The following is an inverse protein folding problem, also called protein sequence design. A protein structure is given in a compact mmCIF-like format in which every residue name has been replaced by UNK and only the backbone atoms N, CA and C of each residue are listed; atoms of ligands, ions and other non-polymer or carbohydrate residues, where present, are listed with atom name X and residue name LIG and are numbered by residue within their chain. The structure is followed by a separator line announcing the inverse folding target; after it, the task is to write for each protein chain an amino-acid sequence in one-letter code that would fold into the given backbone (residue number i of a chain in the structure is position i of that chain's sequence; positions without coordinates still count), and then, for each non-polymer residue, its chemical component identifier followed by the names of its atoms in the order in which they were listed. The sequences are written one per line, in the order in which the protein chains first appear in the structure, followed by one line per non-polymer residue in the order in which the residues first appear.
data_IF_679004149235
#
_entry.id   IF_679004149235
#
_cell.length_a   1.000
_cell.length_b   1.000
_cell.length_c   1.000
_cell.angle_alpha   90.00
_cell.angle_beta   90.00
_cell.angle_gamma   90.00
#
_symmetry.space_group_name_H-M   'P 1'
#
loop_
_entity.id
_entity.type
_entity.pdbx_description
1 polymer ?
#
# COMPACT_ATOMS: atom_id res chain seq x y z
N UNK A 1 18.73 -5.06 53.91
CA UNK A 1 19.18 -4.33 53.46
C UNK A 1 18.93 -4.71 51.64
N UNK A 2 18.42 -4.37 50.80
CA UNK A 2 17.65 -4.92 49.95
C UNK A 2 18.66 -4.65 48.60
N UNK A 3 19.66 -6.00 47.99
CA UNK A 3 20.75 -5.79 47.79
C UNK A 3 20.68 -4.85 45.94
N UNK A 4 21.07 -4.28 45.56
CA UNK A 4 21.02 -3.46 44.48
C UNK A 4 20.95 -4.24 43.17
N UNK A 5 21.84 -5.55 43.34
CA UNK A 5 21.88 -6.56 42.03
C UNK A 5 20.72 -7.03 41.73
N UNK A 6 19.90 -7.67 42.88
CA UNK A 6 18.08 -7.84 42.23
C UNK A 6 17.42 -7.25 41.74
N UNK A 7 17.28 -5.61 41.67
CA UNK A 7 16.56 -4.48 41.03
C UNK A 7 17.39 -4.42 39.81
N UNK A 8 18.56 -4.63 39.37
CA UNK A 8 19.44 -4.60 38.22
C UNK A 8 18.93 -5.91 37.60
N UNK A 9 19.48 -6.70 38.18
CA UNK A 9 18.76 -8.40 37.49
C UNK A 9 16.86 -8.32 37.09
N UNK A 10 16.45 -7.80 37.43
CA UNK A 10 14.64 -7.59 37.03
C UNK A 10 15.20 -6.47 35.58
N UNK A 11 15.77 -5.66 36.03
CA UNK A 11 15.66 -4.71 34.91
C UNK A 11 16.13 -4.97 33.36
N UNK A 12 17.08 -6.13 33.89
CA UNK A 12 18.09 -6.39 32.47
C UNK A 12 17.13 -7.58 32.24
N UNK A 13 16.43 -8.72 32.93
CA UNK A 13 15.28 -9.27 32.41
C UNK A 13 14.35 -8.90 31.74
N UNK A 14 13.49 -7.93 31.90
CA UNK A 14 12.65 -6.66 31.49
C UNK A 14 13.24 -5.70 29.69
N UNK A 15 14.35 -5.41 29.97
CA UNK A 15 14.99 -5.29 28.83
C UNK A 15 15.21 -6.17 27.84
N UNK A 16 15.70 -7.26 27.73
CA UNK A 16 15.38 -8.59 27.34
C UNK A 16 14.41 -9.22 26.84
N UNK A 17 13.34 -9.09 27.29
CA UNK A 17 12.13 -9.04 27.03
C UNK A 17 11.37 -8.24 26.06
N UNK A 18 11.36 -6.77 26.39
CA UNK A 18 10.79 -5.51 25.57
C UNK A 18 11.82 -5.69 24.28
N UNK A 19 12.80 -6.26 24.13
CA UNK A 19 14.34 -5.92 22.84
C UNK A 19 13.60 -7.07 21.80
N UNK A 20 13.51 -8.54 22.62
CA UNK A 20 13.14 -9.21 21.73
C UNK A 20 11.46 -9.18 21.34
N UNK A 21 10.21 -8.54 22.03
CA UNK A 21 9.28 -8.08 21.55
C UNK A 21 9.47 -7.39 20.18
N UNK A 22 10.01 -6.56 20.82
CA UNK A 22 10.65 -5.26 19.51
C UNK A 22 10.79 -6.05 18.58
N UNK A 23 11.97 -6.56 18.10
CA UNK A 23 12.46 -7.16 17.12
C UNK A 23 11.70 -8.22 16.36
N UNK A 24 10.70 -8.75 17.21
CA UNK A 24 9.43 -10.05 16.62
C UNK A 24 8.39 -8.66 16.15
N UNK A 25 8.10 -7.62 16.08
CA UNK A 25 7.08 -7.22 15.47
C UNK A 25 7.87 -6.19 14.26
N UNK A 26 9.17 -5.73 14.79
CA UNK A 26 9.80 -5.52 12.77
C UNK A 26 10.01 -6.61 11.94
N UNK A 27 10.38 -7.41 12.32
CA UNK A 27 10.27 -8.87 11.49
C UNK A 27 9.25 -8.98 10.84
N UNK A 28 8.11 -8.84 11.78
CA UNK A 28 6.77 -9.28 11.73
C UNK A 28 6.27 -8.47 10.26
N UNK A 29 6.13 -6.96 10.36
CA UNK A 29 6.02 -5.86 9.90
C UNK A 29 6.93 -6.13 8.31
N UNK A 30 8.29 -6.29 8.52
CA UNK A 30 9.09 -6.48 7.18
C UNK A 30 8.75 -7.76 6.30
N UNK A 31 8.38 -8.72 7.06
CA UNK A 31 8.21 -9.55 6.01
C UNK A 31 6.91 -9.34 5.68
N UNK A 32 5.67 -8.77 5.99
CA UNK A 32 4.58 -8.47 5.65
C UNK A 32 4.40 -7.37 4.71
N UNK A 33 5.38 -6.84 4.51
CA UNK A 33 6.04 -5.36 3.44
C UNK A 33 6.39 -6.10 2.26
N UNK A 34 7.17 -7.32 2.35
CA UNK A 34 7.78 -7.87 1.16
C UNK A 34 6.50 -8.93 0.60
N UNK A 35 5.74 -9.62 1.15
CA UNK A 35 4.72 -10.17 1.06
C UNK A 35 3.59 -9.49 0.53
N UNK A 36 3.24 -8.70 0.89
CA UNK A 36 2.51 -7.35 0.31
C UNK A 36 2.57 -6.13 -0.37
N UNK A 37 2.86 -6.41 -1.36
CA UNK A 37 3.48 -5.25 -2.14
C UNK A 37 2.07 -3.94 -2.55
N UNK A 38 1.34 -3.81 -1.65
CA UNK A 38 -0.02 -2.77 -1.72
C UNK A 38 1.09 -1.62 -2.06
N UNK A 39 0.85 -0.70 -3.09
CA UNK A 39 1.32 0.75 -2.93
C UNK A 39 1.26 1.39 -1.70
N UNK A 40 2.00 1.63 -0.97
CA UNK A 40 1.39 2.44 0.28
C UNK A 40 0.92 3.42 0.13
N UNK A 41 1.11 4.28 -1.25
CA UNK A 41 0.63 5.29 -1.30
C UNK A 41 -0.17 5.55 -2.76
N UNK A 42 -1.49 6.30 -2.85
CA UNK A 42 -2.54 5.97 -3.85
C UNK A 42 -1.64 6.85 -4.57
N UNK A 43 -1.81 6.19 -6.04
CA UNK A 43 -1.45 7.59 -7.00
C UNK A 43 -2.27 8.23 -7.86
N UNK A 44 -1.68 9.44 -7.25
CA UNK A 44 -2.65 10.57 -7.62
C UNK A 44 -2.92 10.55 -9.16
N UNK A 45 -4.36 10.47 -9.08
CA UNK A 45 -4.92 10.50 -10.50
C UNK A 45 -5.93 11.62 -10.94
N UNK A 46 -6.38 12.19 -12.14
CA UNK A 46 -7.36 13.58 -11.57
C UNK A 46 -8.78 12.81 -11.34
N UNK A 47 -9.33 13.63 -10.52
CA UNK A 47 -10.34 13.52 -9.83
C UNK A 47 -11.91 13.65 -10.91
N UNK A 48 -12.98 13.21 -10.70
CA UNK A 48 -14.09 13.35 -11.91
C UNK A 48 -13.96 11.94 -12.95
N UNK A 49 -14.63 12.31 -13.90
CA UNK A 49 -15.35 11.46 -14.34
C UNK A 49 -14.56 11.03 -15.75
N UNK A 50 -13.27 9.86 -15.89
CA UNK A 50 -12.38 9.78 -17.05
C UNK A 50 -13.52 9.86 -18.44
N UNK A 51 -14.10 10.13 -19.07
CA UNK A 51 -14.56 10.80 -20.03
C UNK A 51 -14.34 12.18 -20.37
N UNK A 52 -14.20 12.97 -18.80
CA UNK A 52 -13.67 14.52 -19.32
C UNK A 52 -12.25 14.56 -19.13
N UNK A 53 -10.80 13.97 -19.20
CA UNK A 53 -10.08 13.54 -19.34
C UNK A 53 -9.23 14.08 -20.48
N UNK A 54 -8.51 14.41 -20.69
CA UNK A 54 -7.59 14.34 -22.11
C UNK A 54 -7.18 13.33 -22.20
N UNK A 55 -6.36 12.97 -23.66
CA UNK A 55 -5.93 11.31 -23.66
C UNK A 55 -4.62 11.22 -23.03
N UNK A 56 -3.75 12.39 -22.66
CA UNK A 56 -2.67 12.25 -21.89
C UNK A 56 -3.04 12.07 -20.71
N UNK A 57 -3.89 12.44 -19.86
CA UNK A 57 -4.10 12.46 -18.09
C UNK A 57 -4.88 10.76 -18.54
N UNK A 58 -5.48 10.23 -19.30
CA UNK A 58 -5.92 8.72 -19.62
C UNK A 58 -4.74 7.63 -19.92
N UNK A 59 -3.66 8.33 -20.30
CA UNK A 59 -2.44 7.68 -20.71
C UNK A 59 -1.49 7.29 -19.71
N UNK A 60 -1.31 8.58 -18.48
CA UNK A 60 -0.24 9.30 -17.53
C UNK A 60 -0.93 7.88 -16.51
N UNK A 61 -2.52 8.06 -16.50
CA UNK A 61 -2.78 7.51 -15.11
C UNK A 61 -3.04 5.73 -15.67
N UNK A 62 -2.68 5.40 -16.85
CA UNK A 62 -2.28 4.19 -16.98
C UNK A 62 -1.55 3.30 -16.57
N UNK A 63 -0.28 4.25 -17.36
CA UNK A 63 0.78 3.52 -16.89
C UNK A 63 1.06 4.13 -15.95
N UNK A 64 0.84 5.00 -14.57
CA UNK A 64 1.36 5.44 -13.64
C UNK A 64 0.87 3.95 -12.49
N UNK A 65 0.09 3.25 -13.53
CA UNK A 65 -0.71 1.72 -12.91
C UNK A 65 -0.03 0.84 -13.07
N UNK A 66 1.02 0.90 -14.11
CA UNK A 66 1.57 -0.06 -14.86
C UNK A 66 1.26 -0.99 -16.00
N UNK A 67 0.30 -0.13 -16.32
CA UNK A 67 -1.20 -0.74 -17.87
C UNK A 67 -0.23 -0.26 -19.21
N UNK A 68 -0.23 -0.20 -20.19
CA UNK A 68 0.38 0.20 -21.32
C UNK A 68 -0.79 0.06 -22.39
N UNK A 69 -1.49 1.32 -22.57
CA UNK A 69 -2.70 1.64 -23.26
C UNK A 69 -2.00 0.76 -24.68
N UNK A 70 -3.51 0.33 -25.16
CA UNK A 70 -2.96 -0.33 -26.54
C UNK A 70 -2.75 0.30 -27.72
N UNK A 71 -1.66 0.00 -28.33
CA UNK A 71 -0.97 0.96 -29.33
C UNK A 71 -2.68 1.11 -30.56
N UNK A 72 -2.26 2.63 -30.38
CA UNK A 72 -3.06 3.60 -31.25
C UNK A 72 -4.91 3.81 -31.08
N UNK A 73 -4.88 3.31 -29.37
CA UNK A 73 -6.03 3.28 -28.41
C UNK A 73 -6.79 5.22 -28.62
N UNK A 74 -8.28 4.61 -29.40
CA UNK A 74 -8.77 6.05 -29.00
C UNK A 74 -9.34 6.30 -27.57
N UNK A 75 -8.85 8.01 -27.31
CA UNK A 75 -9.55 8.37 -25.78
C UNK A 75 -10.96 8.01 -25.32
N UNK A 76 -11.81 7.28 -26.06
CA UNK A 76 -13.12 6.55 -25.97
C UNK A 76 -12.58 5.76 -25.44
N UNK A 77 -12.00 4.25 -25.70
CA UNK A 77 -11.51 3.21 -25.51
C UNK A 77 -10.67 3.45 -23.82
N UNK A 78 -9.84 4.19 -23.94
CA UNK A 78 -8.60 4.30 -22.91
C UNK A 78 -9.88 4.92 -21.62
N UNK A 79 -10.73 5.49 -21.70
CA UNK A 79 -11.64 5.93 -20.90
C UNK A 79 -12.47 5.08 -20.27
N UNK A 80 -13.14 4.58 -21.35
CA UNK A 80 -13.87 3.24 -21.10
C UNK A 80 -13.53 2.12 -19.96
N UNK A 81 -11.68 1.80 -20.45
CA UNK A 81 -10.82 0.80 -19.83
C UNK A 81 -10.75 1.34 -18.42
N UNK A 82 -10.39 2.80 -17.94
CA UNK A 82 -10.33 3.43 -16.52
C UNK A 82 -11.52 3.20 -16.09
N UNK A 83 -12.83 3.35 -16.67
CA UNK A 83 -14.09 3.37 -15.76
C UNK A 83 -14.03 1.72 -15.22
N UNK A 84 -13.52 0.68 -16.08
CA UNK A 84 -13.67 -0.64 -15.70
C UNK A 84 -13.52 -1.02 -14.55
N UNK A 85 -11.79 -0.55 -14.82
CA UNK A 85 -10.73 -0.50 -13.58
C UNK A 85 -10.95 -0.03 -12.21
N UNK A 86 -11.32 1.14 -12.32
CA UNK A 86 -12.00 2.18 -11.38
C UNK A 86 -13.31 1.01 -10.42
N UNK A 87 -14.18 0.71 -11.44
CA UNK A 87 -15.03 0.04 -10.83
C UNK A 87 -14.94 -1.36 -10.12
N UNK A 88 -13.92 -2.41 -10.45
CA UNK A 88 -13.15 -3.22 -10.61
C UNK A 88 -12.68 -3.27 -8.83
N UNK A 89 -11.65 -1.50 -8.83
CA UNK A 89 -11.23 -1.14 -7.60
C UNK A 89 -12.03 -0.93 -6.43
N UNK A 90 -13.37 -0.10 -6.98
CA UNK A 90 -14.67 -0.01 -5.91
C UNK A 90 -14.95 -1.26 -5.45
N UNK A 91 -15.35 -2.53 -5.87
CA UNK A 91 -15.83 -3.32 -5.55
C UNK A 91 -15.25 -4.22 -4.60
N UNK A 92 -13.66 -4.36 -5.11
CA UNK A 92 -12.52 -4.80 -4.18
C UNK A 92 -12.85 -4.15 -2.56
N UNK A 93 -12.59 -2.78 -2.53
CA UNK A 93 -12.57 -2.27 -1.30
C UNK A 93 -14.26 -2.38 -0.73
N UNK A 94 -15.47 -2.65 -1.25
CA UNK A 94 -16.55 -3.19 -0.33
C UNK A 94 -16.82 -4.75 -0.13
N UNK A 95 -15.42 -5.47 -1.00
CA UNK A 95 -15.49 -6.93 -0.28
C UNK A 95 -14.98 -7.22 1.19
N UNK A 96 -14.06 -6.07 1.10
CA UNK A 96 -12.93 -6.26 2.30
C UNK A 96 -13.60 -5.20 3.63
N UNK A 97 -14.71 -4.98 3.32
CA UNK A 97 -15.62 -4.81 4.36
C UNK A 97 -16.69 -5.39 5.01
#
# INVERSE_FOLDING_TARGET
MFSRRAFDDLTDVLAQNAFLAFAGIITAVAAWTILKPDPIFPLAGPSGDPTDWTKGELTNWLRARGIEPEEGATRELMAAEVKIIRRQQAAAAAAER
#
